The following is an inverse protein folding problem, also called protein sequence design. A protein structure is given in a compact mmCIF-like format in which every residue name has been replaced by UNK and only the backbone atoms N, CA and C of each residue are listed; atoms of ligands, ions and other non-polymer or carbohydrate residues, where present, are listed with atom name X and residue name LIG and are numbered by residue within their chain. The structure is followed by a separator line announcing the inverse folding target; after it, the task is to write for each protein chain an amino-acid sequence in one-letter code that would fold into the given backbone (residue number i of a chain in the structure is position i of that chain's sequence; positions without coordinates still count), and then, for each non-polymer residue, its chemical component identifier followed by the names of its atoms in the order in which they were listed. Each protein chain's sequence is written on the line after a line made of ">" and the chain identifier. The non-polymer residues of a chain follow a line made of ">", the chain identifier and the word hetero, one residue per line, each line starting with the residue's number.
data_IF_343301271583
#
_entry.id   IF_343301271583
#
_cell.length_a   1.000
_cell.length_b   1.000
_cell.length_c   1.000
_cell.angle_alpha   90.00
_cell.angle_beta   90.00
_cell.angle_gamma   90.00
#
_symmetry.space_group_name_H-M   'P 1'
#
loop_
_entity.id
_entity.type
_entity.pdbx_description
1 polymer ?
#
# COMPACT_ATOMS: atom_id res chain seq x y z
N UNK A 1 -20.72 53.07 17.43
CA UNK A 1 -20.72 52.52 16.73
C UNK A 1 -21.61 50.92 16.91
N UNK A 2 -22.76 50.37 16.40
CA UNK A 2 -23.55 49.77 17.38
C UNK A 2 -23.19 48.42 17.29
N UNK A 3 -23.06 47.71 18.65
CA UNK A 3 -22.89 46.34 19.01
C UNK A 3 -23.28 45.42 17.65
N UNK A 4 -24.60 45.49 17.76
CA UNK A 4 -25.28 44.51 16.38
C UNK A 4 -24.62 44.75 15.06
N UNK A 5 -23.64 45.37 14.58
CA UNK A 5 -22.70 45.04 13.45
C UNK A 5 -21.79 44.37 13.81
N UNK A 6 -20.92 45.01 15.39
CA UNK A 6 -19.77 44.03 15.31
C UNK A 6 -20.28 42.42 15.63
N UNK A 7 -21.54 42.22 16.48
CA UNK A 7 -22.05 40.58 16.48
C UNK A 7 -21.85 39.97 14.85
N UNK A 8 -22.63 40.71 14.32
CA UNK A 8 -22.69 40.36 12.48
C UNK A 8 -21.66 39.91 12.05
N UNK A 9 -20.38 40.67 12.16
CA UNK A 9 -19.38 40.25 11.26
C UNK A 9 -18.55 39.16 11.89
N UNK A 10 -18.66 39.07 13.60
CA UNK A 10 -17.88 38.30 14.23
C UNK A 10 -18.77 37.00 13.86
N UNK A 11 -19.83 36.60 13.36
CA UNK A 11 -20.73 35.81 13.00
C UNK A 11 -20.37 35.33 11.69
N UNK A 12 -20.14 36.49 10.59
CA UNK A 12 -19.93 35.57 9.23
C UNK A 12 -18.37 35.10 9.37
N UNK A 13 -17.60 36.19 10.16
CA UNK A 13 -16.02 35.25 10.51
C UNK A 13 -15.52 33.89 10.55
N UNK A 14 -17.10 33.74 12.02
CA UNK A 14 -16.21 32.72 12.49
C UNK A 14 -17.25 31.05 11.53
N UNK A 15 -18.33 31.46 10.81
CA UNK A 15 -18.98 30.93 9.81
C UNK A 15 -17.96 30.49 8.47
N UNK A 16 -17.08 31.94 8.26
CA UNK A 16 -15.94 31.28 7.09
C UNK A 16 -15.09 30.30 7.32
N UNK A 17 -14.38 30.56 8.90
CA UNK A 17 -12.99 29.72 9.61
C UNK A 17 -13.73 28.15 9.39
N UNK A 18 -15.40 28.35 9.77
CA UNK A 18 -15.83 26.86 9.46
C UNK A 18 -15.87 26.11 8.61
N UNK A 19 -15.84 26.88 7.93
CA UNK A 19 -16.42 26.08 6.12
C UNK A 19 -14.90 25.45 5.45
N UNK A 20 -13.74 26.88 5.73
CA UNK A 20 -12.59 26.20 5.75
C UNK A 20 -12.01 25.34 6.30
N UNK A 21 -12.00 24.96 7.62
CA UNK A 21 -11.94 23.59 8.75
C UNK A 21 -13.07 22.57 8.27
N UNK A 22 -13.91 22.49 6.99
CA UNK A 22 -14.88 21.30 6.78
C UNK A 22 -14.88 21.21 5.78
N UNK A 23 -13.99 21.97 4.72
CA UNK A 23 -13.75 21.41 3.34
C UNK A 23 -12.61 20.31 3.36
N UNK A 24 -13.31 18.78 2.99
CA UNK A 24 -12.30 17.64 3.23
C UNK A 24 -11.07 18.09 2.12
N UNK A 25 -9.64 18.49 2.96
CA UNK A 25 -8.46 18.25 1.94
C UNK A 25 -8.63 17.08 1.07
N UNK A 26 -9.42 16.64 0.24
CA UNK A 26 -9.71 15.40 -0.68
C UNK A 26 -9.46 15.65 -2.07
N UNK A 27 -9.57 16.80 -2.48
CA UNK A 27 -9.49 17.82 -3.96
C UNK A 27 -8.51 18.00 -4.80
N UNK A 28 -6.98 18.30 -3.86
CA UNK A 28 -6.18 18.44 -4.69
C UNK A 28 -4.96 17.36 -4.48
N UNK A 29 -4.96 16.32 -4.09
CA UNK A 29 -3.81 15.48 -4.13
C UNK A 29 -4.19 13.92 -5.52
N UNK A 30 -5.16 14.33 -6.70
CA UNK A 30 -4.44 13.56 -8.12
C UNK A 30 -3.85 14.73 -8.60
N UNK A 31 -2.78 15.08 -8.60
CA UNK A 31 -1.55 15.93 -9.47
C UNK A 31 -0.63 16.07 -9.11
N UNK A 32 0.48 14.85 -8.61
CA UNK A 32 1.52 14.53 -8.41
C UNK A 32 2.50 13.25 -7.71
N UNK A 33 2.37 12.57 -8.43
CA UNK A 33 3.45 11.37 -8.91
C UNK A 33 2.85 10.51 -9.39
N UNK A 34 3.30 11.06 -11.05
CA UNK A 34 3.06 10.32 -12.01
C UNK A 34 4.36 8.57 -12.07
N UNK A 35 4.51 8.11 -11.38
CA UNK A 35 5.26 7.52 -10.86
C UNK A 35 4.34 6.28 -9.73
N UNK A 36 3.82 6.64 -9.33
CA UNK A 36 2.92 5.62 -8.65
C UNK A 36 1.71 4.73 -9.48
N UNK A 37 1.12 5.64 -10.32
CA UNK A 37 -0.15 4.84 -11.36
C UNK A 37 0.58 4.38 -12.70
N UNK A 38 1.85 4.09 -12.84
CA UNK A 38 2.34 3.69 -14.23
C UNK A 38 2.96 2.23 -13.47
N UNK A 39 2.63 1.49 -12.47
CA UNK A 39 2.93 0.24 -12.18
C UNK A 39 1.46 -0.56 -13.18
N UNK A 40 0.97 0.14 -13.46
CA UNK A 40 -0.45 -0.86 -14.01
C UNK A 40 -0.55 -0.48 -15.71
N UNK A 41 -0.33 0.13 -15.82
CA UNK A 41 -0.27 1.15 -17.83
C UNK A 41 0.47 -0.12 -18.39
N UNK A 42 0.34 -1.11 -17.64
CA UNK A 42 0.98 -2.18 -18.75
C UNK A 42 -0.06 -2.57 -20.09
N UNK A 43 -1.17 -2.34 -20.19
CA UNK A 43 -2.05 -2.45 -21.62
C UNK A 43 -2.96 -0.97 -21.35
N UNK A 44 -2.46 0.40 -22.32
CA UNK A 44 -3.42 0.96 -22.83
C UNK A 44 -2.44 1.01 -24.02
N UNK A 45 -2.46 0.52 -25.21
CA UNK A 45 -1.84 0.78 -26.48
C UNK A 45 -2.79 1.91 -27.23
N UNK A 46 -2.69 3.14 -26.67
CA UNK A 46 -2.99 4.33 -27.72
C UNK A 46 -1.90 4.38 -28.38
N UNK A 47 -1.54 3.92 -29.86
CA UNK A 47 -0.91 4.49 -30.69
C UNK A 47 -0.66 3.01 -31.72
N UNK A 48 -1.29 2.69 -32.49
CA UNK A 48 -1.17 1.89 -33.41
C UNK A 48 0.04 2.17 -34.59
N UNK A 49 0.94 1.93 -34.73
CA UNK A 49 1.99 1.21 -35.43
C UNK A 49 2.68 0.15 -35.48
N UNK A 50 2.35 -0.59 -36.21
CA UNK A 50 2.65 -1.71 -36.19
C UNK A 50 4.10 -1.90 -36.53
N UNK A 51 5.23 -2.68 -35.53
CA UNK A 51 6.66 -2.88 -36.11
C UNK A 51 6.12 -4.81 -35.24
N UNK A 52 6.96 -5.36 -36.25
CA UNK A 52 7.14 -7.54 -36.69
C UNK A 52 8.13 -7.84 -34.72
N UNK A 53 7.57 -8.85 -34.76
CA UNK A 53 8.09 -9.69 -34.30
C UNK A 53 8.09 -10.25 -32.65
N UNK A 54 7.11 -10.03 -32.09
CA UNK A 54 6.76 -11.71 -31.25
C UNK A 54 5.36 -11.56 -31.07
N UNK A 55 4.85 -12.49 -31.16
CA UNK A 55 3.77 -13.23 -31.33
C UNK A 55 4.13 -13.86 -29.97
N UNK A 56 3.72 -13.01 -28.45
CA UNK A 56 2.93 -13.45 -27.40
C UNK A 56 1.53 -14.16 -27.90
N UNK A 57 1.77 -15.42 -27.83
CA UNK A 57 0.52 -16.01 -27.59
C UNK A 57 -0.12 -15.83 -26.57
N UNK A 58 -1.38 -15.01 -26.96
CA UNK A 58 -2.45 -14.22 -26.07
C UNK A 58 -2.73 -15.97 -25.52
N UNK A 59 -2.38 -16.02 -24.29
CA UNK A 59 -2.72 -17.09 -23.30
C UNK A 59 -4.18 -17.32 -22.91
N UNK A 60 -5.15 -16.25 -22.86
CA UNK A 60 -6.73 -15.90 -22.88
C UNK A 60 -6.14 -15.31 -20.79
N UNK A 61 -5.13 -14.37 -20.58
CA UNK A 61 -4.69 -14.64 -18.84
C UNK A 61 -5.47 -13.17 -18.62
N UNK A 62 -6.17 -13.13 -17.89
CA UNK A 62 -6.91 -11.82 -17.49
C UNK A 62 -6.21 -11.35 -15.51
N UNK A 63 -5.57 -10.69 -15.90
CA UNK A 63 -5.17 -9.83 -14.67
C UNK A 63 -6.20 -9.39 -14.13
N UNK A 64 -6.82 -9.63 -12.85
CA UNK A 64 -6.91 -8.73 -11.62
C UNK A 64 -6.95 -8.56 -10.37
N UNK A 65 -7.03 -7.37 -9.58
CA UNK A 65 -6.66 -6.68 -8.26
C UNK A 65 -7.20 -7.81 -7.16
N UNK A 66 -6.74 -8.81 -6.79
CA UNK A 66 -6.61 -9.73 -6.09
C UNK A 66 -7.43 -8.71 -4.64
N UNK A 67 -6.67 -7.52 -4.06
CA UNK A 67 -7.18 -6.83 -3.22
C UNK A 67 -7.28 -5.41 -3.31
N UNK A 68 -8.12 -5.11 -3.72
CA UNK A 68 -8.39 -3.21 -3.96
C UNK A 68 -8.29 -2.26 -3.31
N UNK A 69 -9.07 -2.60 -2.05
CA UNK A 69 -9.07 -1.65 -0.45
C UNK A 69 -7.71 -1.99 0.47
N UNK A 70 -6.59 -2.49 -0.43
CA UNK A 70 -5.18 -3.01 0.44
C UNK A 70 -4.21 -1.83 -0.10
N UNK A 71 -3.58 -1.10 0.62
CA UNK A 71 -2.24 0.34 0.48
C UNK A 71 -1.16 -0.65 1.36
N UNK A 72 -0.28 -1.23 0.67
CA UNK A 72 1.01 -1.41 1.63
C UNK A 72 2.47 -0.90 0.80
N UNK A 73 2.77 0.24 1.53
CA UNK A 73 3.76 0.64 0.70
C UNK A 73 5.35 -0.04 1.40
N UNK A 74 6.23 -0.69 0.10
CA UNK A 74 7.67 -0.74 0.42
C UNK A 74 7.12 -2.03 0.60
N UNK A 75 6.47 -2.99 -0.25
CA UNK A 75 6.21 -4.34 -0.03
C UNK A 75 7.12 -5.16 -0.83
N UNK A 76 7.69 -6.08 -0.17
CA UNK A 76 8.85 -6.80 -0.97
C UNK A 76 8.37 -7.73 -1.13
N UNK A 77 8.18 -8.79 -0.83
CA UNK A 77 7.33 -10.20 -0.35
C UNK A 77 5.92 -10.69 0.15
N UNK A 78 5.41 -11.74 -0.62
CA UNK A 78 4.09 -12.80 -0.31
C UNK A 78 4.34 -13.78 0.04
N UNK A 79 4.19 -14.38 1.39
CA UNK A 79 3.99 -15.48 1.43
C UNK A 79 2.92 -16.13 2.32
N UNK A 80 2.55 -17.79 2.28
CA UNK A 80 1.95 -18.09 2.96
C UNK A 80 2.28 -19.45 3.99
N UNK A 81 2.30 -19.37 5.20
CA UNK A 81 2.47 -20.79 6.00
C UNK A 81 1.86 -22.18 5.30
N UNK A 82 2.21 -23.03 5.52
CA UNK A 82 1.70 -24.28 5.26
C UNK A 82 1.06 -25.10 6.24
N UNK A 83 -0.06 -24.20 6.62
CA UNK A 83 -0.62 -24.25 8.42
C UNK A 83 -2.38 -24.30 7.73
N UNK A 84 -2.85 -24.64 6.36
CA UNK A 84 -3.64 -24.52 5.71
C UNK A 84 -4.98 -23.32 5.81
N UNK A 85 -4.48 -22.24 6.68
CA UNK A 85 -5.28 -21.32 7.18
C UNK A 85 -5.65 -20.30 5.62
N UNK A 86 -5.11 -20.38 4.83
CA UNK A 86 -5.43 -19.34 3.59
C UNK A 86 -5.02 -18.28 4.17
N UNK A 87 -3.69 -17.63 4.72
CA UNK A 87 -3.66 -16.64 5.12
C UNK A 87 -2.21 -15.88 3.84
N UNK A 88 -2.01 -15.01 3.75
CA UNK A 88 -1.43 -14.19 2.75
C UNK A 88 -0.54 -13.19 4.17
N UNK A 89 0.84 -13.54 3.98
CA UNK A 89 1.66 -12.44 4.82
C UNK A 89 2.52 -11.65 3.84
N UNK A 90 2.80 -10.18 4.61
CA UNK A 90 3.09 -9.67 3.27
C UNK A 90 4.36 -8.93 4.50
N UNK A 91 5.50 -8.68 3.63
CA UNK A 91 6.53 -8.06 4.21
C UNK A 91 6.82 -7.17 3.21
N UNK A 92 7.20 -5.46 4.39
CA UNK A 92 8.16 -4.63 3.79
C UNK A 92 8.79 -4.36 4.29
N UNK A 93 9.61 -3.37 3.55
CA UNK A 93 11.32 -3.30 3.32
C UNK A 93 11.36 -2.64 4.59
N UNK A 94 10.78 -1.66 4.99
CA UNK A 94 11.02 -0.83 6.50
C UNK A 94 10.94 -2.24 7.67
N UNK A 95 10.60 -3.15 7.80
CA UNK A 95 10.89 -4.18 8.94
C UNK A 95 8.92 -4.77 9.09
N UNK A 96 8.18 -4.59 8.32
CA UNK A 96 7.09 -4.53 9.24
C UNK A 96 6.37 -5.54 8.62
N UNK A 97 6.08 -6.87 8.79
CA UNK A 97 5.01 -8.06 8.28
C UNK A 97 3.44 -7.77 8.87
N UNK A 98 2.63 -8.04 7.74
CA UNK A 98 1.70 -7.92 8.52
C UNK A 98 0.86 -9.34 7.82
N UNK A 99 -0.35 -9.60 7.70
CA UNK A 99 -1.30 -10.87 7.05
C UNK A 99 -2.93 -10.58 6.91
N UNK A 100 -2.91 -11.04 6.31
CA UNK A 100 -4.25 -10.91 5.26
C UNK A 100 -5.07 -12.18 5.79
N UNK A 101 -6.37 -12.51 6.53
CA UNK A 101 -6.95 -13.47 6.34
C UNK A 101 -7.54 -14.34 5.02
N UNK A 102 -7.94 -15.10 5.81
CA UNK A 102 -8.44 -15.98 4.23
C UNK A 102 -9.99 -15.24 3.83
N UNK A 103 -10.37 -14.50 2.83
CA UNK A 103 -11.51 -14.17 2.20
C UNK A 103 -11.84 -12.93 2.88
N UNK A 104 -10.78 -12.10 3.17
CA UNK A 104 -10.56 -10.61 4.26
C UNK A 104 -10.21 -9.68 3.62
N UNK A 105 -10.64 -8.48 3.62
CA UNK A 105 -10.37 -7.50 2.98
C UNK A 105 -9.28 -6.25 3.38
N UNK A 106 -8.98 -6.68 4.64
CA UNK A 106 -8.32 -6.28 6.20
C UNK A 106 -6.93 -7.07 6.43
N UNK A 107 -6.31 -6.15 6.50
CA UNK A 107 -4.61 -6.01 7.02
C UNK A 107 -4.44 -6.37 8.74
N UNK A 108 -3.55 -7.30 8.77
CA UNK A 108 -3.05 -7.20 10.13
C UNK A 108 -1.46 -7.38 10.79
N UNK A 109 -1.08 -6.86 11.77
CA UNK A 109 0.52 -6.72 11.99
C UNK A 109 0.45 -8.64 12.83
N UNK A 110 1.73 -8.77 12.04
CA UNK A 110 1.97 -9.91 12.70
C UNK A 110 3.12 -10.04 13.50
N UNK A 111 3.60 -9.19 13.01
CA UNK A 111 5.31 -8.54 13.42
C UNK A 111 6.16 -7.24 13.13
N UNK A 112 6.94 -6.12 14.18
CA UNK A 112 7.39 -5.41 13.64
C UNK A 112 8.75 -5.39 14.53
N UNK A 113 9.81 -5.34 12.81
CA UNK A 113 11.37 -5.28 13.48
C UNK A 113 11.93 -4.10 13.05
N UNK A 114 10.97 -3.03 12.91
CA UNK A 114 11.76 -1.48 12.62
C UNK A 114 13.05 -1.16 13.13
N UNK A 115 13.17 -1.58 14.78
CA UNK A 115 13.89 -0.90 15.84
C UNK A 115 15.40 -1.78 15.27
N UNK A 116 15.24 -3.15 14.36
CA UNK A 116 16.64 -3.63 14.10
C UNK A 116 17.51 -3.44 12.76
N UNK A 117 16.28 -2.51 11.93
CA UNK A 117 16.75 -1.96 10.55
C UNK A 117 17.01 -0.13 10.47
N UNK A 118 17.85 0.24 10.16
CA UNK A 118 18.16 1.52 9.67
C UNK A 118 17.04 2.23 9.03
N UNK A 119 16.31 3.00 9.57
CA UNK A 119 15.17 3.35 8.07
C UNK A 119 15.64 4.69 7.65
N UNK A 120 16.74 4.62 7.37
CA UNK A 120 17.40 5.70 6.46
C UNK A 120 17.19 4.90 4.91
N UNK A 121 17.11 3.23 5.19
CA UNK A 121 16.92 2.45 3.95
C UNK A 121 17.64 2.95 2.57
N UNK A 122 18.28 3.07 2.67
CA UNK A 122 19.47 3.79 1.40
C UNK A 122 19.92 1.93 0.84
N UNK A 123 19.42 2.18 -0.77
CA UNK A 123 20.02 0.96 -1.86
C UNK A 123 18.88 -0.56 -1.53
N UNK A 124 19.41 -1.30 -1.00
CA UNK A 124 18.97 -2.67 -0.66
C UNK A 124 18.67 -3.28 1.19
N UNK A 125 19.12 -1.81 1.57
CA UNK A 125 18.97 -1.91 2.79
C UNK A 125 17.42 -1.99 3.65
N UNK A 126 16.91 -2.81 4.48
CA UNK A 126 16.66 -3.12 5.38
C UNK A 126 15.91 -4.90 5.14
N UNK A 127 14.34 -5.05 5.81
CA UNK A 127 13.46 -6.22 5.10
C UNK A 127 14.08 -6.94 3.67
N UNK A 128 14.32 -8.18 3.41
CA UNK A 128 15.21 -8.57 2.11
C UNK A 128 14.61 -10.23 2.16
N UNK A 129 14.29 -11.29 2.77
CA UNK A 129 13.31 -12.02 3.04
C UNK A 129 12.37 -12.33 4.35
N UNK A 130 11.73 -13.28 4.17
CA UNK A 130 10.68 -13.77 5.51
C UNK A 130 10.66 -15.26 4.56
N UNK A 131 10.66 -16.31 5.54
CA UNK A 131 9.66 -17.60 4.85
C UNK A 131 9.26 -18.02 6.15
N UNK A 132 8.06 -19.42 6.64
CA UNK A 132 7.76 -20.10 7.30
C UNK A 132 8.51 -21.24 7.25
N UNK A 133 8.80 -22.14 8.45
CA UNK A 133 9.17 -23.16 8.21
C UNK A 133 8.07 -24.37 7.67
N UNK A 134 8.98 -25.50 7.51
CA UNK A 134 7.91 -26.48 6.69
C UNK A 134 7.01 -27.17 7.38
N UNK A 135 7.30 -27.51 8.77
CA UNK A 135 6.87 -27.26 9.93
C UNK A 135 6.24 -26.19 10.73
N UNK A 136 5.98 -25.45 10.54
CA UNK A 136 5.53 -23.95 11.25
C UNK A 136 4.49 -24.62 12.04
N UNK A 137 3.05 -25.04 11.31
CA UNK A 137 2.20 -26.07 12.52
C UNK A 137 2.43 -26.32 13.84
N UNK A 138 3.73 -27.05 13.95
CA UNK A 138 4.37 -27.84 15.17
C UNK A 138 5.07 -26.88 15.90
N UNK A 139 6.27 -26.34 15.30
CA UNK A 139 7.31 -25.51 15.85
C UNK A 139 7.22 -23.85 15.56
N UNK A 140 6.37 -23.21 15.34
CA UNK A 140 5.84 -21.85 15.26
C UNK A 140 7.29 -21.21 14.79
N UNK A 141 7.89 -21.32 13.94
CA UNK A 141 9.25 -21.24 13.30
C UNK A 141 9.09 -20.44 12.10
N UNK A 142 9.32 -19.01 12.21
CA UNK A 142 10.12 -18.32 10.72
C UNK A 142 11.19 -17.77 10.63
N UNK A 143 11.21 -17.61 9.67
CA UNK A 143 12.91 -16.70 8.95
C UNK A 143 13.10 -15.26 8.83
N UNK A 144 13.25 -14.51 8.92
CA UNK A 144 13.61 -13.44 8.34
C UNK A 144 14.80 -12.57 8.35
N UNK A 145 15.28 -12.36 7.15
CA UNK A 145 16.63 -12.12 6.67
C UNK A 145 16.64 -10.43 6.46
N UNK A 146 17.42 -9.35 6.91
CA UNK A 146 17.56 -8.21 6.81
C UNK A 146 18.72 -7.83 6.91
N UNK A 147 19.28 -6.49 6.45
CA UNK A 147 20.61 -5.98 6.48
C UNK A 147 20.20 -4.29 7.08
N UNK A 148 21.50 -4.07 7.31
CA UNK A 148 21.87 -2.14 8.23
C UNK A 148 22.61 -2.00 7.78
#
# INVERSE_FOLDING_TARGET
>A
MNNKKTLIIASILILSIFFILNFPIDYLTCSATTMACRFFDVVKDENSQQDDSTEINDSGVELDIAFPEIEVSNLIYLTTPNDESGRIFIATRDGIIFYIEKDSNNISLFIDIREKIDQELTGERGLLGFTFDQNYIDNGYFYIYYID
#
